data_IF_079448785098
#
_entry.id   IF_079448785098
#
_cell.length_a   1.000
_cell.length_b   1.000
_cell.length_c   1.000
_cell.angle_alpha   90.00
_cell.angle_beta   90.00
_cell.angle_gamma   90.00
#
_symmetry.space_group_name_H-M   'P 1'
#
loop_
_entity.id
_entity.type
_entity.pdbx_description
1 polymer ?
#
# COMPACT_ATOMS: atom_id res chain seq x y z
N UNK A 1 -13.18 -45.61 -12.82
CA UNK A 1 -12.39 -43.99 -12.95
C UNK A 1 -11.93 -43.91 -11.60
N UNK A 2 -10.52 -43.97 -12.13
CA UNK A 2 -9.12 -43.20 -10.74
C UNK A 2 -9.55 -41.94 -10.76
N UNK A 3 -9.79 -42.11 -9.36
CA UNK A 3 -9.99 -41.18 -8.09
C UNK A 3 -8.88 -39.84 -7.96
N UNK A 4 -7.42 -41.14 -8.27
CA UNK A 4 -6.53 -39.80 -8.19
C UNK A 4 -6.15 -39.03 -9.94
N UNK A 5 -6.75 -39.62 -11.02
CA UNK A 5 -6.64 -38.77 -12.17
C UNK A 5 -7.05 -37.37 -12.14
N UNK A 6 -6.39 -36.25 -12.03
CA UNK A 6 -6.37 -35.19 -12.07
C UNK A 6 -6.10 -34.46 -13.37
N UNK A 7 -6.88 -33.88 -14.04
CA UNK A 7 -7.18 -33.19 -15.33
C UNK A 7 -6.03 -32.32 -15.86
N UNK A 8 -6.16 -31.57 -14.61
CA UNK A 8 -4.40 -30.59 -14.33
C UNK A 8 -2.83 -31.34 -14.65
N UNK A 9 -2.55 -32.60 -14.50
CA UNK A 9 -1.79 -33.38 -14.09
C UNK A 9 -1.26 -34.53 -14.74
N UNK A 10 -0.18 -34.72 -15.33
CA UNK A 10 0.14 -35.85 -15.95
C UNK A 10 1.10 -36.79 -15.12
N UNK A 11 1.39 -37.74 -14.98
CA UNK A 11 2.12 -38.61 -13.76
C UNK A 11 3.05 -39.42 -14.66
N UNK A 12 3.28 -39.97 -15.75
CA UNK A 12 3.95 -40.86 -16.32
C UNK A 12 4.39 -39.68 -17.53
N UNK A 13 5.96 -39.95 -18.08
CA UNK A 13 6.60 -39.44 -18.77
C UNK A 13 5.80 -39.59 -20.50
N UNK A 14 5.31 -40.65 -20.56
CA UNK A 14 4.75 -42.17 -21.96
C UNK A 14 3.43 -41.13 -21.69
N UNK A 15 2.85 -40.85 -20.80
CA UNK A 15 1.44 -39.90 -20.86
C UNK A 15 1.48 -38.49 -21.58
N UNK A 16 2.40 -38.14 -21.00
CA UNK A 16 3.04 -36.58 -21.77
C UNK A 16 3.55 -36.43 -23.15
N UNK A 17 4.45 -37.35 -23.34
CA UNK A 17 4.96 -37.52 -24.44
C UNK A 17 3.45 -38.00 -25.63
N UNK A 18 2.90 -38.91 -25.23
CA UNK A 18 2.08 -39.09 -26.12
C UNK A 18 0.84 -38.11 -26.50
N UNK A 19 0.50 -37.24 -25.33
CA UNK A 19 0.05 -36.23 -25.98
C UNK A 19 0.76 -35.20 -26.70
N UNK A 20 1.83 -34.90 -26.51
CA UNK A 20 2.89 -34.41 -27.26
C UNK A 20 2.72 -34.41 -28.96
N UNK A 21 3.42 -36.01 -29.41
CA UNK A 21 2.94 -36.08 -30.36
C UNK A 21 1.33 -36.24 -30.81
N UNK A 22 0.61 -36.44 -30.37
CA UNK A 22 -1.25 -36.34 -30.88
C UNK A 22 -1.66 -34.60 -31.67
N UNK A 23 -0.77 -33.76 -30.80
CA UNK A 23 -1.36 -32.20 -31.24
C UNK A 23 0.17 -31.86 -31.52
N UNK A 24 1.10 -32.13 -32.17
CA UNK A 24 2.51 -31.94 -32.72
C UNK A 24 1.57 -31.45 -34.54
N UNK A 25 1.48 -30.56 -34.78
CA UNK A 25 1.43 -29.98 -36.09
C UNK A 25 0.14 -29.98 -36.38
N UNK A 26 -1.01 -30.16 -35.30
CA UNK A 26 -2.57 -29.83 -35.18
C UNK A 26 -2.73 -28.28 -35.11
N UNK A 27 -4.17 -27.65 -35.54
CA UNK A 27 -4.37 -26.54 -35.72
C UNK A 27 -4.94 -26.43 -33.92
N UNK A 28 -4.18 -25.15 -33.40
CA UNK A 28 -5.05 -24.87 -32.04
C UNK A 28 -5.79 -23.48 -31.96
N UNK A 29 -7.31 -23.86 -31.07
CA UNK A 29 -7.80 -22.26 -31.20
C UNK A 29 -7.34 -21.85 -29.77
N UNK A 30 -7.27 -20.99 -29.67
CA UNK A 30 -6.48 -19.84 -28.42
C UNK A 30 -7.74 -18.91 -28.36
N UNK A 31 -8.25 -19.03 -27.24
CA UNK A 31 -9.27 -18.44 -26.38
C UNK A 31 -8.63 -17.40 -25.68
N UNK A 32 -8.48 -15.86 -25.74
CA UNK A 32 -8.55 -15.44 -24.43
C UNK A 32 -9.41 -14.06 -23.96
N UNK A 33 -9.51 -14.58 -22.56
CA UNK A 33 -10.42 -13.71 -22.09
C UNK A 33 -9.59 -13.17 -20.91
N UNK A 34 -10.25 -11.54 -21.51
CA UNK A 34 -9.47 -10.41 -20.40
C UNK A 34 -10.84 -9.81 -19.13
N UNK A 35 -10.57 -10.19 -17.81
CA UNK A 35 -11.56 -9.52 -17.35
C UNK A 35 -11.11 -8.22 -15.69
N UNK A 36 -11.44 -7.38 -15.82
CA UNK A 36 -11.11 -6.05 -15.24
C UNK A 36 -11.40 -6.55 -13.84
N UNK A 37 -10.22 -6.27 -13.03
CA UNK A 37 -9.79 -6.70 -11.53
C UNK A 37 -10.05 -4.81 -10.98
N UNK A 38 -10.34 -4.64 -10.12
CA UNK A 38 -10.87 -3.72 -9.24
C UNK A 38 -9.91 -4.06 -7.87
N UNK A 39 -8.29 -3.46 -7.62
CA UNK A 39 -8.06 -3.35 -6.38
C UNK A 39 -7.99 -2.11 -5.31
N UNK A 40 -8.75 -2.04 -4.81
CA UNK A 40 -8.60 -1.16 -3.75
C UNK A 40 -7.82 -0.15 -2.97
N UNK A 41 -7.48 0.95 -3.16
CA UNK A 41 -6.57 1.17 -2.21
C UNK A 41 -6.28 0.71 -0.87
N UNK A 42 -5.12 0.71 -0.18
CA UNK A 42 -5.04 0.77 1.16
C UNK A 42 -5.51 1.73 1.95
N UNK A 43 -5.91 0.74 3.58
CA UNK A 43 -6.41 2.05 4.75
C UNK A 43 -4.82 2.65 5.11
N UNK A 44 -5.33 3.45 5.96
CA UNK A 44 -4.11 3.82 6.45
C UNK A 44 -3.36 2.97 7.59
N UNK A 45 -2.06 3.55 7.88
CA UNK A 45 -1.71 2.48 8.84
C UNK A 45 -1.57 2.71 10.31
N UNK A 46 -1.98 1.52 11.33
CA UNK A 46 -1.46 1.70 12.65
C UNK A 46 -0.58 1.11 13.46
N UNK A 47 0.11 0.60 14.36
CA UNK A 47 1.02 0.42 14.23
C UNK A 47 1.68 -0.87 14.10
N UNK A 48 0.46 -1.76 14.13
CA UNK A 48 0.81 -3.44 13.82
C UNK A 48 0.85 -3.36 12.38
N UNK A 49 -0.01 -2.75 11.49
CA UNK A 49 -0.21 -3.05 10.28
C UNK A 49 1.19 -2.01 9.40
N UNK A 50 2.02 -0.92 10.39
CA UNK A 50 3.26 -0.77 9.98
C UNK A 50 4.33 -1.49 10.41
N UNK A 51 4.07 -2.18 11.21
CA UNK A 51 5.48 -3.05 11.75
C UNK A 51 5.44 -4.15 10.72
N UNK A 52 4.25 -4.62 10.57
CA UNK A 52 3.96 -5.59 9.31
C UNK A 52 4.82 -5.47 8.53
N UNK A 53 4.47 -4.43 7.86
CA UNK A 53 4.53 -3.92 6.41
C UNK A 53 6.09 -3.54 6.54
N UNK A 54 7.09 -2.79 7.77
CA UNK A 54 8.29 -2.40 7.46
C UNK A 54 9.49 -3.62 7.81
N UNK A 55 8.51 -4.95 8.19
CA UNK A 55 9.27 -5.82 8.40
C UNK A 55 9.25 -6.69 6.98
N UNK A 56 8.09 -7.09 6.28
CA UNK A 56 8.32 -7.41 5.02
C UNK A 56 9.12 -6.64 3.66
N UNK A 57 9.40 -5.56 4.22
CA UNK A 57 9.80 -4.58 3.22
C UNK A 57 11.37 -4.38 3.56
N UNK A 58 11.68 -4.63 5.23
CA UNK A 58 12.83 -3.80 5.36
C UNK A 58 13.84 -5.02 6.18
N UNK A 59 13.04 -5.66 6.54
CA UNK A 59 13.68 -7.11 7.58
C UNK A 59 13.51 -6.41 9.12
N UNK A 60 12.77 -5.11 9.18
CA UNK A 60 13.09 -4.32 10.56
C UNK A 60 11.93 -4.96 11.73
N UNK A 61 12.35 -5.52 12.87
CA UNK A 61 11.43 -6.04 14.12
C UNK A 61 11.07 -5.11 14.44
N UNK A 62 9.50 -5.42 14.89
CA UNK A 62 8.39 -4.48 15.42
C UNK A 62 9.01 -3.76 16.64
N UNK A 63 10.04 -3.86 17.37
CA UNK A 63 10.96 -2.77 18.18
C UNK A 63 11.79 -2.08 17.38
N UNK A 64 12.41 -2.43 16.83
CA UNK A 64 12.93 -1.62 15.19
C UNK A 64 12.18 -0.34 14.61
N UNK A 65 10.94 -0.88 14.50
CA UNK A 65 9.98 -0.47 13.63
C UNK A 65 9.03 1.01 14.45
N UNK A 66 8.69 0.51 15.79
CA UNK A 66 8.56 1.61 17.42
C UNK A 66 9.57 2.51 17.13
N UNK A 67 10.75 2.31 17.60
CA UNK A 67 11.60 3.50 17.19
C UNK A 67 11.96 3.78 16.35
N UNK A 68 12.19 3.65 15.45
CA UNK A 68 11.90 4.50 14.20
C UNK A 68 10.72 5.14 14.36
N UNK A 69 9.67 5.23 14.63
CA UNK A 69 8.12 6.03 14.65
C UNK A 69 8.57 6.74 15.60
N UNK A 70 8.88 6.46 16.51
CA UNK A 70 8.90 7.38 17.59
C UNK A 70 9.99 8.76 17.44
N UNK A 71 11.32 8.40 17.23
CA UNK A 71 12.53 8.96 16.41
C UNK A 71 11.43 10.32 15.55
N UNK A 72 10.65 9.64 14.70
CA UNK A 72 10.10 10.27 13.59
C UNK A 72 8.77 11.23 14.31
N UNK A 73 8.69 10.92 15.27
CA UNK A 73 7.35 11.64 15.69
C UNK A 73 7.57 12.65 16.71
N UNK A 74 9.12 12.06 17.70
CA UNK A 74 9.61 13.36 19.07
C UNK A 74 10.62 14.11 18.18
N UNK A 75 11.56 13.15 17.65
CA UNK A 75 12.67 14.33 17.22
C UNK A 75 12.19 14.74 16.37
N UNK A 76 11.73 14.47 14.94
CA UNK A 76 11.65 15.03 13.82
C UNK A 76 10.55 15.77 13.67
N UNK A 77 9.64 15.31 14.50
CA UNK A 77 8.13 15.91 14.09
C UNK A 77 7.06 15.67 13.37
N UNK A 78 7.95 14.75 12.49
CA UNK A 78 7.57 14.24 10.79
C UNK A 78 6.27 13.01 10.76
N UNK A 79 6.34 12.48 11.95
CA UNK A 79 4.78 11.49 11.92
C UNK A 79 4.06 12.15 12.86
N UNK A 80 2.27 11.19 12.93
CA UNK A 80 1.61 11.22 14.32
C UNK A 80 2.22 10.47 15.18
N UNK A 81 1.36 10.22 16.07
CA UNK A 81 2.12 9.85 17.04
C UNK A 81 1.57 8.16 16.59
N UNK A 82 2.79 6.86 17.12
CA UNK A 82 2.90 5.94 16.31
C UNK A 82 2.39 4.79 17.31
N UNK A 83 1.67 5.22 18.37
CA UNK A 83 1.13 4.22 19.58
C UNK A 83 -0.33 4.16 19.03
N UNK A 84 -0.75 3.44 17.97
CA UNK A 84 -2.29 3.92 17.67
C UNK A 84 -2.68 2.44 17.14
N UNK A 85 -3.99 1.99 17.24
CA UNK A 85 -4.76 1.23 16.72
C UNK A 85 -5.89 1.41 15.38
N UNK A 86 -5.70 2.68 15.30
CA UNK A 86 -6.49 3.31 14.40
C UNK A 86 -5.96 2.96 13.40
N UNK A 87 -6.53 3.05 12.23
CA UNK A 87 -6.31 3.48 10.37
C UNK A 87 -7.13 4.32 9.84
N UNK A 88 -8.22 5.38 10.64
CA UNK A 88 -8.64 6.42 10.30
C UNK A 88 -8.23 7.60 11.25
N UNK A 89 -8.61 8.72 10.40
CA UNK A 89 -8.94 10.20 10.66
C UNK A 89 -10.14 10.32 11.49
N UNK A 90 -10.08 11.54 11.94
CA UNK A 90 -11.61 12.47 12.52
C UNK A 90 -11.35 13.32 11.43
N UNK A 91 -13.16 13.14 11.31
CA UNK A 91 -13.78 14.14 10.28
C UNK A 91 -13.19 15.63 9.80
N UNK A 92 -12.82 16.15 11.44
CA UNK A 92 -12.14 17.62 11.36
C UNK A 92 -10.78 17.90 10.89
N UNK A 93 -10.07 16.64 10.56
CA UNK A 93 -8.72 16.36 9.84
C UNK A 93 -8.08 17.00 8.43
N UNK A 94 -9.70 16.60 8.01
CA UNK A 94 -9.91 17.14 5.91
C UNK A 94 -8.67 17.90 6.19
N UNK A 95 -9.40 19.30 6.83
CA UNK A 95 -8.49 20.68 5.77
C UNK A 95 -6.81 20.35 6.15
N UNK A 96 -6.17 20.04 7.69
CA UNK A 96 -4.99 19.66 7.82
C UNK A 96 -4.14 18.52 6.50
N UNK A 97 -5.32 17.71 5.95
CA UNK A 97 -4.91 16.38 5.23
C UNK A 97 -4.39 17.35 3.97
N UNK A 98 -5.18 18.21 3.51
CA UNK A 98 -5.01 18.94 2.40
C UNK A 98 -3.81 19.96 2.68
N UNK A 99 -3.59 20.32 3.56
CA UNK A 99 -2.31 20.92 4.15
C UNK A 99 -1.13 20.22 4.02
N UNK A 100 -1.13 18.56 4.14
CA UNK A 100 -0.31 17.87 4.47
C UNK A 100 0.01 17.56 3.17
N UNK A 101 -0.96 17.47 2.06
CA UNK A 101 -0.51 17.08 0.41
C UNK A 101 0.20 18.39 0.14
N UNK A 102 -0.16 19.16 0.14
CA UNK A 102 0.46 20.70 -0.36
C UNK A 102 1.84 20.84 0.43
N UNK A 103 2.10 20.38 1.48
CA UNK A 103 3.75 20.35 1.73
C UNK A 103 4.15 19.10 1.52
N UNK A 104 3.95 18.39 1.18
CA UNK A 104 4.33 17.07 0.54
C UNK A 104 4.73 17.02 -0.99
N UNK A 105 4.07 17.59 -1.59
CA UNK A 105 4.20 18.26 -3.00
C UNK A 105 5.19 19.46 -3.06
N UNK A 106 5.47 20.18 -2.36
CA UNK A 106 6.67 21.04 -2.11
C UNK A 106 7.76 20.64 -1.48
N UNK A 107 7.67 19.17 -1.05
CA UNK A 107 9.09 18.89 -0.14
C UNK A 107 9.99 18.44 -0.76
N UNK A 108 11.05 18.11 -0.46
CA UNK A 108 12.39 17.72 -0.99
C UNK A 108 12.37 16.29 -0.99
N UNK A 109 11.56 15.60 -0.84
CA UNK A 109 11.28 14.12 -1.35
C UNK A 109 10.48 14.06 -2.62
N UNK A 110 11.76 14.26 -3.65
CA UNK A 110 11.54 14.33 -5.44
C UNK A 110 10.56 13.14 -5.56
N UNK A 111 10.50 11.77 -4.88
CA UNK A 111 10.13 10.50 -5.95
C UNK A 111 8.30 10.89 -5.36
N UNK A 112 8.38 11.32 -4.07
CA UNK A 112 7.12 10.96 -3.66
C UNK A 112 6.44 12.88 -4.17
N UNK A 113 6.76 13.71 -4.30
CA UNK A 113 6.48 15.17 -4.47
C UNK A 113 4.88 15.40 -5.80
N UNK A 114 5.32 14.58 -6.44
CA UNK A 114 4.89 14.50 -7.96
C UNK A 114 3.16 13.86 -7.55
N UNK A 115 3.32 12.65 -6.91
CA UNK A 115 1.89 12.06 -6.73
C UNK A 115 1.08 12.97 -5.63
N UNK A 116 1.68 13.72 -4.74
CA UNK A 116 1.16 14.62 -4.09
C UNK A 116 0.42 15.88 -4.69
N UNK A 117 1.32 16.33 -5.87
CA UNK A 117 0.64 17.23 -6.53
C UNK A 117 0.13 16.56 -7.34
N UNK A 118 -0.32 15.81 -8.27
CA UNK A 118 -1.23 14.97 -8.83
C UNK A 118 -2.75 14.45 -7.78
N UNK A 119 -2.32 14.46 -6.51
CA UNK A 119 -3.45 14.20 -5.61
C UNK A 119 -4.43 15.60 -5.71
N UNK A 120 -3.43 16.90 -5.64
CA UNK A 120 -4.19 17.78 -5.51
C UNK A 120 -4.56 18.69 -6.60
N UNK A 121 -3.92 18.02 -8.05
CA UNK A 121 -4.69 18.62 -8.98
C UNK A 121 -5.81 18.00 -9.57
N UNK A 122 -5.88 16.65 -9.15
CA UNK A 122 -7.17 15.70 -9.33
C UNK A 122 -8.27 15.95 -8.43
N UNK A 123 -7.93 16.12 -7.32
CA UNK A 123 -8.62 16.38 -6.13
C UNK A 123 -9.39 15.20 -5.44
N UNK A 124 -8.13 14.31 -5.20
CA UNK A 124 -8.48 13.12 -5.08
C UNK A 124 -8.62 13.16 -3.33
N UNK A 125 -8.45 14.12 -2.70
CA UNK A 125 -8.61 14.46 -1.03
C UNK A 125 -10.07 14.91 -1.08
N UNK A 126 -10.65 13.71 -0.87
CA UNK A 126 -12.34 13.97 -0.26
C UNK A 126 -12.56 13.12 0.95
N UNK A 127 -13.76 13.56 2.01
CA UNK A 127 -14.19 12.92 3.29
C UNK A 127 -14.94 11.95 2.96
N UNK A 128 -14.12 10.96 2.66
CA UNK A 128 -14.97 9.51 2.66
C UNK A 128 -14.59 9.01 3.91
N UNK A 129 -15.67 7.82 4.30
CA UNK A 129 -15.76 7.09 5.53
C UNK A 129 -14.70 6.26 5.57
N UNK A 130 -14.16 5.87 4.67
CA UNK A 130 -12.99 5.01 4.21
C UNK A 130 -11.78 5.49 5.43
N UNK A 131 -11.48 6.59 5.01
CA UNK A 131 -10.30 7.18 5.65
C UNK A 131 -10.77 8.44 6.48
N UNK A 132 -11.51 9.11 6.24
CA UNK A 132 -12.47 10.03 7.78
C UNK A 132 -13.40 9.56 8.60
N UNK A 133 -13.13 8.79 9.75
CA UNK A 133 -14.27 7.90 10.56
C UNK A 133 -13.77 8.17 11.75
N UNK A 134 -14.89 9.25 12.43
CA UNK A 134 -15.04 9.47 13.66
C UNK A 134 -15.20 8.27 14.86
N UNK A 135 -15.65 6.96 14.47
CA UNK A 135 -16.42 6.12 15.02
C UNK A 135 -15.17 5.00 14.96
N UNK A 136 -14.12 5.27 14.58
CA UNK A 136 -13.28 4.71 14.32
C UNK A 136 -11.86 5.26 14.86
N UNK A 137 -11.92 6.02 15.68
CA UNK A 137 -11.11 6.88 15.89
C UNK A 137 -11.47 7.13 17.60
N UNK A 138 -10.02 6.49 18.64
CA UNK A 138 -10.24 6.57 19.57
C UNK A 138 -9.62 7.77 20.15
N UNK A 139 -8.33 7.62 21.05
CA UNK A 139 -7.63 8.74 21.65
C UNK A 139 -6.47 8.81 20.96
N UNK A 140 -6.16 8.51 19.59
CA UNK A 140 -5.02 8.44 18.84
C UNK A 140 -5.78 8.23 17.08
N UNK A 141 -5.08 9.14 16.17
CA UNK A 141 -5.87 8.62 14.76
C UNK A 141 -4.31 7.76 14.01
N UNK A 142 -4.65 7.51 12.71
CA UNK A 142 -3.97 7.07 12.01
C UNK A 142 -2.26 7.69 11.96
N UNK A 143 -1.54 6.45 11.73
CA UNK A 143 0.00 7.23 11.74
C UNK A 143 0.08 7.80 10.25
N UNK A 144 0.51 8.64 9.76
CA UNK A 144 0.64 9.70 8.55
C UNK A 144 2.17 10.77 8.77
N UNK A 145 2.20 11.34 7.60
CA UNK A 145 3.19 12.54 8.04
C UNK A 145 2.20 13.91 8.23
N UNK A 146 2.77 14.68 9.19
CA UNK A 146 2.81 16.17 9.88
C UNK A 146 2.84 17.87 8.10
N UNK A 147 2.70 18.26 8.90
CA UNK A 147 2.59 19.62 8.57
C UNK A 147 4.71 19.72 8.45
N UNK A 148 5.37 18.64 9.22
CA UNK A 148 6.53 19.34 9.27
C UNK A 148 7.31 18.41 8.71
N UNK A 149 8.03 18.94 7.14
CA UNK A 149 8.91 18.32 6.24
C UNK A 149 10.25 18.41 7.59
N UNK A 150 10.08 16.19 7.37
CA UNK A 150 11.71 16.03 8.13
C UNK A 150 12.66 16.94 7.56
N UNK A 151 13.92 16.98 8.75
CA UNK A 151 15.36 17.31 8.11
C UNK A 151 16.11 15.89 7.99
N UNK A 152 17.34 16.46 8.00
CA UNK A 152 18.20 15.39 8.06
C UNK A 152 17.47 13.49 8.35
N UNK A 153 17.52 12.54 7.81
CA UNK A 153 17.05 11.22 8.09
C UNK A 153 18.25 10.28 7.98
N UNK A 154 18.27 9.37 8.97
CA UNK A 154 19.38 8.36 9.01
C UNK A 154 18.42 7.51 7.67
N UNK A 155 19.17 6.32 7.16
CA UNK A 155 18.32 5.46 5.98
C UNK A 155 17.48 4.33 6.50
N UNK A 156 17.60 4.28 7.42
CA UNK A 156 16.34 3.52 8.57
C UNK A 156 15.03 4.40 8.87
N UNK A 157 15.62 5.76 9.22
CA UNK A 157 14.19 6.71 9.23
C UNK A 157 13.29 6.95 7.78
N UNK A 158 14.63 7.44 6.96
CA UNK A 158 14.01 8.01 5.78
C UNK A 158 13.12 6.65 4.73
N UNK A 159 13.45 5.36 5.00
CA UNK A 159 12.90 3.96 4.52
C UNK A 159 11.22 4.66 5.08
N UNK A 160 10.96 3.72 6.29
CA UNK A 160 10.05 4.33 7.45
C UNK A 160 9.12 5.36 7.13
N UNK A 161 9.84 6.41 7.15
CA UNK A 161 9.33 7.89 6.47
C UNK A 161 8.35 7.80 5.23
N UNK A 162 8.86 7.47 4.56
CA UNK A 162 8.62 6.93 2.42
C UNK A 162 7.46 5.94 2.84
N UNK A 163 7.89 4.97 3.63
CA UNK A 163 6.60 3.72 3.54
C UNK A 163 5.38 4.13 4.42
N UNK A 164 5.50 5.40 5.04
CA UNK A 164 4.00 6.06 5.69
C UNK A 164 3.70 7.02 4.61
N UNK A 165 4.33 8.02 3.84
CA UNK A 165 3.99 8.62 3.47
C UNK A 165 3.71 8.23 1.99
N UNK A 166 3.86 6.87 1.37
CA UNK A 166 3.68 6.15 0.32
C UNK A 166 1.83 5.54 0.75
N UNK A 167 1.75 5.02 1.83
CA UNK A 167 0.81 5.05 2.31
C UNK A 167 -0.64 6.16 2.62
N UNK A 168 -0.31 7.04 2.91
CA UNK A 168 -1.12 8.11 2.89
C UNK A 168 -1.23 8.76 1.78
N UNK A 169 -0.67 8.67 0.60
CA UNK A 169 -0.57 9.20 -0.49
C UNK A 169 -1.71 8.26 -1.03
N UNK A 170 -1.50 6.69 -1.50
CA UNK A 170 -2.46 6.06 -1.77
C UNK A 170 -3.79 5.48 -1.08
N UNK A 171 -4.03 5.89 0.21
CA UNK A 171 -5.20 6.10 0.50
C UNK A 171 -6.28 7.01 -0.04
N UNK A 172 -5.82 8.09 -0.93
CA UNK A 172 -6.49 9.03 -1.16
C UNK A 172 -7.02 8.86 -2.67
N UNK A 173 -5.33 7.84 -3.59
CA UNK A 173 -5.69 7.69 -4.88
C UNK A 173 -6.89 6.68 -5.66
N UNK A 174 -7.47 6.69 -6.59
CA UNK A 174 -8.85 5.67 -6.80
C UNK A 174 -8.44 4.44 -6.92
N UNK A 175 -9.05 3.03 -6.55
CA UNK A 175 -8.43 1.92 -6.91
C UNK A 175 -7.84 1.80 -8.07
N UNK A 176 -6.63 0.97 -7.85
CA UNK A 176 -5.98 0.39 -9.31
C UNK A 176 -7.33 -0.39 -10.54
N UNK A 177 -7.17 -0.55 -11.48
CA UNK A 177 -7.93 -1.53 -12.38
C UNK A 177 -6.72 -2.08 -13.51
N UNK A 178 -6.75 -3.11 -13.11
CA UNK A 178 -6.09 -4.66 -13.68
C UNK A 178 -6.32 -5.03 -14.80
N UNK A 179 -6.00 -5.52 -15.90
CA UNK A 179 -7.07 -6.38 -16.29
C UNK A 179 -5.79 -7.56 -16.13
N UNK A 180 -6.60 -8.99 -15.97
CA UNK A 180 -5.76 -10.36 -15.89
C UNK A 180 -6.49 -10.60 -16.50
N UNK A 181 -5.79 -11.32 -17.73
CA UNK A 181 -5.56 -12.17 -18.86
C UNK A 181 -5.18 -13.09 -18.52
#
# INVERSE_FOLDING_TARGET
>A
EDAEQRADRLWTLREAQAIADAVRGQPATVSEESKPTTQASPTLFDLTSLQREANGRFGFSAKTTLALAQSLYEKHKALTYPRTDSRHLPGDYLAVTHQTMAMLAQSGQRHLAPFAQQAIDQNYVKPTKKVFDDSKVSDHFAIIPTLQEPGALSDAEQKLYDLVVRRFLAGFFPAAEDRVT
#
